data_IF_352451117608
#
_entry.id   IF_352451117608
#
_cell.length_a   1.000
_cell.length_b   1.000
_cell.length_c   1.000
_cell.angle_alpha   90.00
_cell.angle_beta   90.00
_cell.angle_gamma   90.00
#
_symmetry.space_group_name_H-M   'P 1'
#
loop_
_entity.id
_entity.type
_entity.pdbx_description
1 polymer ?
#
# COMPACT_ATOMS: atom_id res chain seq x y z
N UNK A 1 32.64 -26.69 20.02
CA UNK A 1 31.89 -26.76 21.60
C UNK A 1 31.22 -25.01 21.16
N UNK A 2 30.32 -24.92 20.96
CA UNK A 2 29.08 -24.18 21.26
C UNK A 2 28.02 -25.01 20.78
N UNK A 3 26.78 -25.29 21.66
CA UNK A 3 26.56 -24.88 23.33
C UNK A 3 26.37 -23.68 23.34
N UNK A 4 25.17 -23.15 22.27
CA UNK A 4 23.87 -22.39 22.84
C UNK A 4 23.02 -23.13 22.03
N UNK A 5 21.88 -23.82 23.36
CA UNK A 5 20.52 -23.43 23.31
C UNK A 5 20.12 -24.32 22.01
N UNK A 6 19.73 -25.46 22.64
CA UNK A 6 18.54 -26.49 22.67
C UNK A 6 17.40 -25.91 23.70
N UNK A 7 16.30 -25.08 23.04
CA UNK A 7 14.82 -25.04 23.60
C UNK A 7 14.08 -23.95 22.34
N UNK A 8 13.32 -24.59 21.45
CA UNK A 8 12.47 -23.80 20.87
C UNK A 8 11.52 -24.73 19.46
N UNK A 9 10.69 -25.64 20.11
CA UNK A 9 9.84 -26.26 19.73
C UNK A 9 9.67 -26.87 18.02
N UNK A 10 9.63 -28.67 18.28
CA UNK A 10 10.23 -29.30 17.21
C UNK A 10 8.24 -29.04 16.53
N UNK A 11 7.57 -27.64 15.83
CA UNK A 11 6.34 -27.61 15.51
C UNK A 11 6.25 -28.73 14.32
N UNK A 12 5.51 -29.43 14.15
CA UNK A 12 5.08 -29.94 13.23
C UNK A 12 4.72 -29.06 12.23
N UNK A 13 5.21 -29.01 11.02
CA UNK A 13 4.99 -28.67 9.44
C UNK A 13 3.54 -28.48 9.25
N UNK A 14 2.66 -27.75 9.49
CA UNK A 14 1.21 -27.96 8.87
C UNK A 14 0.66 -27.69 7.71
N UNK A 15 -0.02 -28.06 7.00
CA UNK A 15 -0.05 -27.48 5.67
C UNK A 15 -1.76 -26.75 6.00
N UNK A 16 -1.88 -26.04 5.18
CA UNK A 16 -3.39 -25.17 5.07
C UNK A 16 -4.70 -25.64 5.50
N UNK A 17 -4.86 -26.91 5.60
CA UNK A 17 -5.62 -28.08 5.90
C UNK A 17 -5.10 -28.73 7.68
N UNK A 18 -4.55 -28.18 7.94
CA UNK A 18 -4.01 -28.70 9.52
C UNK A 18 -3.17 -30.05 9.80
N UNK A 19 -3.40 -30.46 8.47
CA UNK A 19 -2.59 -31.53 8.40
C UNK A 19 -1.06 -31.80 8.42
N UNK A 20 -0.24 -32.97 8.29
CA UNK A 20 1.19 -32.85 8.69
C UNK A 20 1.58 -32.63 7.27
N UNK A 21 2.31 -31.01 7.03
CA UNK A 21 2.96 -31.18 5.69
C UNK A 21 4.32 -32.06 5.64
N UNK A 22 4.44 -32.70 3.98
CA UNK A 22 5.71 -33.16 3.87
C UNK A 22 6.38 -32.48 3.04
N UNK A 23 7.47 -32.98 2.21
CA UNK A 23 8.51 -32.43 1.02
C UNK A 23 7.53 -32.94 -0.16
N UNK A 24 6.57 -33.65 -0.44
CA UNK A 24 5.80 -34.12 -1.07
C UNK A 24 4.44 -32.87 -1.56
N UNK A 25 4.05 -32.21 -0.69
CA UNK A 25 3.26 -31.39 -0.59
C UNK A 25 3.54 -29.90 -0.99
N UNK A 26 5.15 -29.62 -1.04
CA UNK A 26 5.92 -28.53 -1.57
C UNK A 26 5.11 -28.54 -2.99
N UNK A 27 5.20 -27.24 -3.40
CA UNK A 27 5.13 -26.74 -4.82
C UNK A 27 6.16 -27.61 -5.91
N UNK A 28 5.66 -28.36 -6.70
CA UNK A 28 7.66 -28.47 -7.87
C UNK A 28 8.00 -27.73 -7.54
N UNK A 29 9.44 -28.27 -8.00
CA UNK A 29 10.73 -27.02 -8.28
C UNK A 29 10.50 -26.71 -9.75
N UNK A 30 10.58 -25.40 -9.71
CA UNK A 30 10.33 -24.68 -11.21
C UNK A 30 10.90 -25.14 -12.51
N UNK A 31 11.77 -25.63 -12.30
CA UNK A 31 12.88 -26.31 -13.46
C UNK A 31 12.22 -28.21 -13.41
N UNK A 32 10.74 -28.56 -12.84
CA UNK A 32 10.68 -29.90 -12.80
C UNK A 32 9.94 -29.70 -14.45
N UNK A 33 9.96 -31.05 -14.89
CA UNK A 33 9.45 -31.52 -16.55
C UNK A 33 7.79 -31.02 -16.29
N UNK A 34 7.44 -30.35 -17.44
CA UNK A 34 6.01 -30.06 -17.94
C UNK A 34 5.48 -28.77 -16.69
N UNK A 35 6.42 -28.09 -15.72
CA UNK A 35 6.27 -26.86 -15.32
C UNK A 35 6.35 -25.45 -16.19
N UNK A 36 5.91 -24.99 -16.71
CA UNK A 36 6.06 -23.94 -17.88
C UNK A 36 6.45 -22.36 -16.68
N UNK A 37 7.59 -22.11 -16.60
CA UNK A 37 8.23 -21.26 -16.07
C UNK A 37 7.56 -19.78 -15.71
N UNK A 38 7.01 -19.58 -17.43
CA UNK A 38 6.29 -18.42 -17.20
C UNK A 38 5.15 -18.73 -16.57
N UNK A 39 4.79 -19.36 -16.48
CA UNK A 39 3.16 -19.71 -15.99
C UNK A 39 2.77 -20.26 -14.69
N UNK A 40 3.60 -20.82 -13.31
CA UNK A 40 3.75 -21.02 -12.41
C UNK A 40 3.00 -19.67 -11.49
N UNK A 41 1.64 -19.88 -11.60
CA UNK A 41 0.91 -19.12 -11.04
C UNK A 41 1.04 -18.98 -9.00
N UNK A 42 1.70 -18.74 -8.25
CA UNK A 42 2.24 -18.81 -6.82
C UNK A 42 0.81 -18.50 -6.24
N UNK A 43 0.35 -19.28 -5.84
CA UNK A 43 -1.04 -19.38 -5.12
C UNK A 43 -0.87 -19.11 -3.75
N UNK A 44 -2.07 -18.52 -2.69
CA UNK A 44 -1.69 -18.58 -1.33
C UNK A 44 -0.82 -19.70 -0.89
N UNK A 45 -1.92 -20.99 -0.77
CA UNK A 45 -1.78 -21.72 -0.44
C UNK A 45 -0.02 -22.18 -0.85
N UNK A 46 0.87 -22.34 -2.06
CA UNK A 46 1.67 -22.80 -2.43
C UNK A 46 2.82 -21.66 -1.80
N UNK A 47 2.22 -20.61 -1.29
CA UNK A 47 3.49 -19.29 -0.21
C UNK A 47 3.09 -20.08 0.89
N UNK A 48 2.72 -20.36 1.59
CA UNK A 48 2.32 -20.64 3.35
C UNK A 48 2.91 -21.45 2.92
N UNK A 49 2.58 -22.94 2.32
CA UNK A 49 3.54 -24.15 1.84
C UNK A 49 4.57 -24.35 2.53
N UNK A 50 5.68 -23.28 1.20
CA UNK A 50 6.67 -22.91 1.50
C UNK A 50 6.97 -22.51 2.61
N UNK A 51 6.98 -21.05 3.10
CA UNK A 51 6.85 -20.45 4.13
C UNK A 51 6.78 -21.45 5.75
N UNK A 52 6.20 -22.10 5.65
CA UNK A 52 5.97 -23.32 6.98
C UNK A 52 7.01 -23.95 6.81
N UNK A 53 7.31 -24.99 5.62
CA UNK A 53 8.45 -25.96 5.52
C UNK A 53 9.55 -25.28 5.67
N UNK A 54 10.58 -23.89 5.43
CA UNK A 54 11.31 -23.35 5.88
C UNK A 54 11.23 -22.66 7.52
N UNK A 55 10.38 -22.38 8.17
CA UNK A 55 9.98 -22.38 9.32
C UNK A 55 10.23 -23.07 10.61
N UNK A 56 9.60 -24.48 9.85
CA UNK A 56 9.87 -25.88 10.73
C UNK A 56 10.77 -26.39 10.31
N UNK A 57 11.62 -25.56 9.20
CA UNK A 57 13.50 -26.31 9.11
C UNK A 57 13.11 -27.40 7.88
N UNK A 58 12.23 -27.86 7.45
CA UNK A 58 12.07 -29.00 6.51
C UNK A 58 12.96 -28.44 5.25
N UNK A 59 12.67 -27.49 4.81
CA UNK A 59 13.70 -26.95 4.05
C UNK A 59 14.42 -26.12 4.11
N UNK A 60 15.77 -25.70 3.92
CA UNK A 60 16.30 -24.69 4.37
C UNK A 60 16.18 -23.39 3.38
N UNK A 61 16.41 -21.86 3.60
CA UNK A 61 16.27 -20.98 3.45
C UNK A 61 16.76 -20.80 1.94
N UNK A 62 18.11 -21.01 2.00
CA UNK A 62 18.89 -21.36 0.56
C UNK A 62 18.39 -22.08 -0.12
N UNK A 63 18.21 -23.76 0.10
CA UNK A 63 17.94 -24.84 -0.74
C UNK A 63 15.98 -23.70 -1.48
N UNK A 64 15.54 -23.36 -0.47
CA UNK A 64 13.81 -22.90 -1.02
C UNK A 64 14.18 -21.65 -2.26
N UNK A 65 15.49 -20.43 -2.00
CA UNK A 65 15.82 -19.85 -2.98
C UNK A 65 15.74 -20.03 -4.39
N UNK A 66 17.18 -21.19 -4.20
CA UNK A 66 17.51 -22.14 -5.42
C UNK A 66 16.20 -22.96 -5.58
N UNK A 67 15.61 -23.63 -5.35
CA UNK A 67 14.71 -24.88 -5.60
C UNK A 67 13.42 -23.79 -6.45
N UNK A 68 12.85 -22.48 -6.28
CA UNK A 68 11.88 -21.95 -6.45
C UNK A 68 12.52 -20.43 -7.10
N UNK A 69 13.46 -20.16 -7.36
CA UNK A 69 14.39 -19.32 -7.86
C UNK A 69 13.57 -17.77 -7.18
N UNK A 70 13.30 -17.87 -6.07
CA UNK A 70 12.90 -16.83 -4.87
C UNK A 70 13.64 -15.47 -4.24
N UNK A 71 13.35 -14.60 -4.62
CA UNK A 71 14.68 -13.49 -3.95
C UNK A 71 14.47 -13.88 -2.62
N UNK A 72 15.35 -13.21 -1.55
CA UNK A 72 15.05 -12.84 -0.27
C UNK A 72 14.33 -11.56 0.30
N UNK A 73 13.96 -11.10 -0.97
CA UNK A 73 13.19 -9.69 -0.38
C UNK A 73 11.55 -10.13 -0.54
N UNK A 74 11.10 -10.94 -1.64
CA UNK A 74 10.02 -12.05 -1.99
C UNK A 74 9.39 -12.95 -0.79
N UNK A 75 10.74 -13.99 -0.18
CA UNK A 75 10.21 -14.55 0.83
C UNK A 75 10.05 -14.04 2.06
N UNK A 76 10.79 -12.98 2.81
CA UNK A 76 11.05 -11.99 3.82
C UNK A 76 9.27 -11.18 3.46
N UNK A 77 8.75 -10.84 2.53
CA UNK A 77 7.77 -10.67 2.36
C UNK A 77 6.64 -11.57 2.54
N UNK A 78 6.69 -12.33 2.20
CA UNK A 78 5.35 -13.57 2.18
C UNK A 78 5.19 -13.93 3.42
N UNK A 79 6.43 -14.37 4.74
CA UNK A 79 7.10 -14.94 5.83
C UNK A 79 6.22 -13.44 6.85
N UNK A 80 6.34 -12.01 6.56
CA UNK A 80 5.74 -11.11 7.18
C UNK A 80 4.02 -11.06 6.91
N UNK A 81 4.15 -11.47 6.12
CA UNK A 81 2.44 -11.44 5.87
C UNK A 81 1.58 -12.82 6.82
N UNK A 82 2.38 -14.05 6.43
CA UNK A 82 1.99 -15.01 7.26
C UNK A 82 2.00 -14.83 8.76
N UNK A 83 2.99 -13.85 9.29
CA UNK A 83 3.11 -13.56 10.52
C UNK A 83 1.87 -12.59 11.55
N UNK A 84 1.87 -12.26 10.04
CA UNK A 84 1.23 -10.68 10.41
C UNK A 84 -0.61 -11.29 10.52
N UNK A 85 -0.64 -11.72 9.50
CA UNK A 85 -2.37 -12.00 8.95
C UNK A 85 -2.56 -13.87 8.97
N UNK A 86 -1.46 -14.40 9.45
CA UNK A 86 -1.24 -15.74 8.87
C UNK A 86 -1.54 -15.57 7.22
N UNK A 87 -2.38 -17.09 7.00
CA UNK A 87 -2.94 -17.28 5.59
C UNK A 87 -3.46 -16.50 4.90
N UNK A 88 -4.24 -15.81 5.37
CA UNK A 88 -5.21 -14.45 4.55
C UNK A 88 -4.60 -13.14 4.55
N UNK A 89 -2.93 -13.31 4.87
CA UNK A 89 -2.36 -12.16 4.73
C UNK A 89 -1.56 -12.36 3.33
N UNK A 90 -1.38 -13.66 2.62
CA UNK A 90 -0.81 -13.93 1.20
C UNK A 90 -2.24 -13.32 -0.10
N UNK A 91 -3.39 -13.55 0.16
CA UNK A 91 -3.75 -12.61 -1.35
C UNK A 91 -3.45 -11.83 -1.82
N UNK A 92 -3.98 -12.25 -3.00
CA UNK A 92 -3.37 -10.79 -3.71
C UNK A 92 -3.83 -9.41 -3.57
N UNK A 93 -4.95 -9.47 -2.85
CA UNK A 93 -5.04 -7.83 -2.43
C UNK A 93 -4.50 -7.37 -1.56
N UNK A 94 -3.88 -8.40 -0.54
CA UNK A 94 -3.28 -7.73 0.68
C UNK A 94 -1.29 -7.73 0.59
N UNK A 95 -1.04 -8.63 -0.79
CA UNK A 95 0.54 -7.85 -1.26
C UNK A 95 0.65 -6.95 -1.77
N UNK A 96 -0.67 -6.52 -3.01
CA UNK A 96 -0.89 -5.57 -3.20
C UNK A 96 -0.64 -3.72 -1.92
N UNK A 97 -1.27 -4.34 -1.62
CA UNK A 97 -1.03 -3.28 0.09
C UNK A 97 0.27 -2.80 0.14
N UNK A 98 1.38 -4.24 0.85
CA UNK A 98 2.34 -3.90 1.19
C UNK A 98 3.58 -3.18 -0.09
N UNK A 99 3.28 -4.02 -0.98
CA UNK A 99 4.12 -2.75 -2.11
C UNK A 99 3.91 -1.48 -2.46
N UNK A 100 2.68 -1.27 -2.09
CA UNK A 100 2.59 0.36 -2.05
C UNK A 100 3.09 0.76 -0.80
N UNK A 101 3.19 0.39 -0.01
CA UNK A 101 3.47 1.36 1.01
C UNK A 101 5.05 0.86 1.52
N UNK A 102 5.77 -0.14 1.07
CA UNK A 102 7.22 -0.14 1.22
C UNK A 102 8.28 1.40 -0.16
N UNK A 103 6.96 1.10 -1.52
CA UNK A 103 7.10 2.45 -2.22
C UNK A 103 6.82 3.69 -1.93
N UNK A 104 6.08 3.87 -0.53
CA UNK A 104 5.75 5.19 -0.05
C UNK A 104 7.01 5.51 0.79
N UNK A 105 7.42 4.12 1.60
CA UNK A 105 8.87 4.64 2.61
C UNK A 105 9.88 4.70 2.34
N UNK A 106 10.07 4.18 0.78
CA UNK A 106 11.69 4.29 0.52
C UNK A 106 11.89 5.68 -0.14
N UNK A 107 10.28 6.22 -0.58
CA UNK A 107 10.83 7.87 -0.98
C UNK A 107 10.51 8.66 0.05
N UNK A 108 10.31 8.93 1.60
CA UNK A 108 10.15 9.49 2.53
C UNK A 108 11.57 10.21 3.03
N UNK A 109 12.81 9.64 2.94
CA UNK A 109 13.83 9.78 3.11
C UNK A 109 14.74 11.00 2.29
N UNK A 110 14.49 11.67 0.84
CA UNK A 110 15.63 12.57 0.65
C UNK A 110 14.81 13.28 -0.67
N UNK A 111 13.85 14.31 -0.11
CA UNK A 111 13.37 15.18 -0.55
C UNK A 111 12.96 16.77 0.52
N UNK A 112 13.90 17.36 0.40
CA UNK A 112 14.00 18.58 0.89
C UNK A 112 13.57 19.43 0.61
N UNK A 113 11.71 19.88 0.85
CA UNK A 113 11.43 20.49 0.09
C UNK A 113 11.38 22.60 -0.53
N UNK A 114 12.16 22.59 -1.24
CA UNK A 114 12.73 24.21 -1.09
C UNK A 114 11.78 24.99 -1.56
N UNK A 115 10.48 24.61 -2.15
CA UNK A 115 9.44 25.66 -2.01
C UNK A 115 8.75 26.23 -0.91
N UNK A 116 8.43 27.46 -1.01
CA UNK A 116 7.62 28.29 0.08
C UNK A 116 6.29 27.49 0.04
N UNK A 117 6.08 27.20 1.54
CA UNK A 117 4.87 26.31 1.62
C UNK A 117 3.36 26.91 1.11
N UNK A 118 2.21 26.28 0.38
CA UNK A 118 1.35 27.46 0.11
C UNK A 118 -0.17 27.07 1.51
N UNK A 119 -0.26 27.87 1.78
CA UNK A 119 -1.51 28.14 2.83
C UNK A 119 -2.49 28.25 1.92
N UNK A 120 -3.46 27.36 2.52
CA UNK A 120 -4.92 27.14 2.29
C UNK A 120 -6.03 26.80 3.11
N UNK A 121 -6.12 27.98 4.02
CA UNK A 121 -6.58 27.84 5.25
C UNK A 121 -6.03 27.60 6.38
N UNK A 122 -6.46 26.35 7.17
CA UNK A 122 -5.68 25.46 8.07
C UNK A 122 -4.61 24.74 7.62
N UNK A 123 -4.51 24.57 6.07
CA UNK A 123 -3.82 23.76 5.58
C UNK A 123 -2.29 24.17 4.76
N UNK A 124 -0.55 23.60 5.30
CA UNK A 124 0.04 24.80 4.58
C UNK A 124 0.53 23.04 3.59
N UNK A 125 0.70 23.53 2.21
CA UNK A 125 0.84 22.12 1.37
C UNK A 125 2.20 22.47 0.54
N UNK A 126 2.80 21.35 0.21
CA UNK A 126 4.69 21.26 -0.01
C UNK A 126 4.52 20.60 -1.20
N UNK A 127 4.20 21.59 -2.36
CA UNK A 127 4.18 20.42 -3.73
C UNK A 127 5.26 20.26 -4.28
N UNK A 128 6.39 20.12 -3.39
CA UNK A 128 7.30 18.98 -4.20
C UNK A 128 7.37 17.19 -3.61
N UNK A 129 6.78 17.54 -2.33
CA UNK A 129 6.55 16.18 -1.66
C UNK A 129 5.03 15.46 -1.41
N UNK A 130 3.98 16.94 -2.90
CA UNK A 130 2.78 16.43 -2.46
C UNK A 130 1.99 16.11 -1.13
N UNK A 131 2.95 17.01 0.04
CA UNK A 131 2.43 16.85 1.45
C UNK A 131 1.46 17.74 1.96
N UNK A 132 0.67 17.50 2.75
CA UNK A 132 -0.46 18.68 3.27
C UNK A 132 0.15 18.13 4.96
N UNK A 133 -0.11 19.54 5.32
CA UNK A 133 -0.18 19.30 7.06
C UNK A 133 -1.48 20.42 7.33
N UNK A 134 -1.62 20.23 8.63
CA UNK A 134 -1.94 20.98 9.42
C UNK A 134 -1.78 20.86 11.28
N UNK A 135 -1.66 21.93 11.43
CA UNK A 135 -0.83 21.99 12.58
C UNK A 135 0.39 21.06 12.73
N UNK A 136 0.16 20.15 13.53
CA UNK A 136 1.49 19.27 13.96
C UNK A 136 0.77 18.15 12.88
N UNK A 137 -0.23 17.68 12.23
CA UNK A 137 -0.44 16.45 11.52
C UNK A 137 0.28 17.11 10.33
N UNK A 138 0.38 15.42 9.67
CA UNK A 138 0.98 15.96 8.41
C UNK A 138 0.02 14.39 7.22
N UNK A 139 -0.14 14.82 5.97
CA UNK A 139 -0.68 13.30 5.16
C UNK A 139 -0.17 13.64 3.96
N UNK A 140 0.51 12.43 3.07
CA UNK A 140 0.99 12.54 1.77
C UNK A 140 -0.44 12.35 0.93
N UNK A 141 -0.59 13.40 -0.31
CA UNK A 141 -1.35 12.79 -1.25
C UNK A 141 -0.56 12.06 -2.66
N UNK A 142 -1.60 11.12 -3.33
CA UNK A 142 -1.38 10.43 -4.20
C UNK A 142 -0.76 11.36 -5.46
N UNK A 143 -0.07 10.89 -6.77
CA UNK A 143 -0.46 12.23 -7.26
C UNK A 143 -1.63 12.69 -8.28
N UNK A 144 -2.39 11.43 -8.03
CA UNK A 144 -3.93 11.79 -8.45
C UNK A 144 -4.67 12.59 -7.51
N UNK A 145 -4.62 12.33 -5.95
CA UNK A 145 -5.28 13.22 -5.16
C UNK A 145 -4.34 15.22 -5.31
N UNK A 146 -2.91 14.54 -5.44
CA UNK A 146 -2.68 16.12 -5.55
C UNK A 146 -3.10 16.69 -6.74
N UNK A 147 -3.28 16.41 -7.66
CA UNK A 147 -4.05 17.24 -8.93
C UNK A 147 -5.02 17.64 -8.92
N UNK A 148 -5.92 16.69 -8.09
CA UNK A 148 -7.22 17.06 -8.08
C UNK A 148 -7.06 18.34 -6.77
N UNK A 149 -6.16 18.38 -5.74
CA UNK A 149 -6.34 19.21 -4.63
C UNK A 149 -5.99 20.91 -5.37
N UNK A 150 -4.55 20.43 -6.36
CA UNK A 150 -3.77 21.66 -7.02
C UNK A 150 -5.01 22.48 -7.71
N UNK A 151 -6.40 21.31 -8.40
CA UNK A 151 -7.23 22.24 -9.14
C UNK A 151 -8.11 22.89 -8.28
N UNK A 152 -7.99 22.71 -7.16
CA UNK A 152 -9.00 23.84 -6.22
C UNK A 152 -8.23 24.89 -5.72
N UNK A 153 -6.67 24.78 -5.89
CA UNK A 153 -6.25 25.74 -5.23
C UNK A 153 -6.14 27.00 -6.26
N UNK A 154 -6.26 26.58 -7.30
CA UNK A 154 -6.14 27.62 -8.32
C UNK A 154 -7.34 28.29 -8.65
N UNK A 155 -8.46 27.42 -8.46
CA UNK A 155 -9.63 28.01 -8.67
C UNK A 155 -10.29 28.18 -7.36
N UNK A 156 -9.21 29.02 -6.39
CA UNK A 156 -10.02 29.43 -4.81
C UNK A 156 -11.17 30.19 -4.63
N UNK A 157 -11.62 29.43 -3.98
CA UNK A 157 -13.34 29.69 -3.56
C UNK A 157 -13.94 29.37 -5.11
N UNK A 158 -14.01 28.77 -5.82
CA UNK A 158 -14.96 28.55 -6.93
C UNK A 158 -15.52 27.24 -6.88
N UNK A 159 -16.42 26.73 -7.77
CA UNK A 159 -16.93 25.38 -8.02
C UNK A 159 -15.83 24.96 -8.89
N UNK A 160 -15.55 23.71 -9.14
CA UNK A 160 -14.94 23.17 -9.98
C UNK A 160 -15.75 22.02 -10.97
N UNK A 161 -16.18 21.91 -11.90
CA UNK A 161 -16.85 21.50 -12.51
C UNK A 161 -16.62 19.93 -12.90
N UNK A 162 -17.33 19.16 -12.63
CA UNK A 162 -17.04 17.41 -13.05
C UNK A 162 -16.35 17.18 -14.01
N UNK A 163 -16.35 17.93 -15.06
CA UNK A 163 -15.24 17.60 -16.29
C UNK A 163 -14.00 17.80 -16.51
N UNK A 164 -13.56 18.84 -15.56
CA UNK A 164 -12.31 19.63 -15.28
C UNK A 164 -11.78 18.77 -14.32
N UNK A 165 -12.36 18.13 -13.57
CA UNK A 165 -11.84 17.02 -12.47
C UNK A 165 -11.82 15.64 -13.24
N UNK A 166 -12.42 15.52 -13.75
CA UNK A 166 -11.91 13.94 -14.69
C UNK A 166 -11.50 14.22 -15.73
N UNK A 167 -10.76 14.97 -16.44
CA UNK A 167 -9.73 15.05 -17.53
C UNK A 167 -8.59 15.30 -16.65
N UNK A 168 -8.18 15.57 -15.57
CA UNK A 168 -6.97 15.85 -14.78
C UNK A 168 -6.96 14.09 -14.62
N UNK A 169 -8.14 13.07 -14.77
CA UNK A 169 -7.53 11.83 -13.73
C UNK A 169 -7.45 10.60 -15.19
N UNK A 170 -6.57 10.12 -14.83
CA UNK A 170 -6.54 9.19 -15.61
C UNK A 170 -7.19 7.74 -16.17
N UNK A 171 -7.74 7.73 -17.21
CA UNK A 171 -9.26 6.32 -16.90
C UNK A 171 -9.69 5.79 -16.12
N UNK A 172 -9.13 5.42 -15.42
CA UNK A 172 -9.88 4.27 -14.23
C UNK A 172 -10.12 5.20 -12.88
N UNK A 173 -10.20 6.47 -13.05
CA UNK A 173 -10.02 7.09 -11.13
C UNK A 173 -11.55 7.69 -11.72
N UNK A 174 -12.20 7.35 -10.57
CA UNK A 174 -13.91 7.79 -10.71
C UNK A 174 -13.67 9.56 -9.64
N UNK A 175 -13.84 10.20 -10.03
CA UNK A 175 -14.03 11.72 -9.35
C UNK A 175 -14.32 11.46 -7.68
N UNK A 176 -15.67 11.16 -7.92
CA UNK A 176 -16.44 10.65 -6.75
C UNK A 176 -15.59 10.00 -5.71
N UNK A 177 -14.73 8.93 -5.96
CA UNK A 177 -14.04 8.57 -5.13
C UNK A 177 -12.57 9.02 -4.98
N UNK A 178 -12.15 9.65 -5.63
CA UNK A 178 -10.70 10.15 -5.66
C UNK A 178 -11.07 11.74 -4.30
N UNK A 179 -12.05 12.55 -4.77
CA UNK A 179 -12.36 13.77 -3.96
C UNK A 179 -12.73 13.03 -2.48
N UNK A 180 -13.88 12.11 -2.44
CA UNK A 180 -13.91 11.23 -1.31
C UNK A 180 -12.83 10.91 -0.20
N UNK A 181 -11.80 10.17 -0.89
CA UNK A 181 -10.10 9.46 -0.32
C UNK A 181 -9.33 10.96 -0.20
N UNK A 182 -9.63 12.18 -0.99
CA UNK A 182 -9.18 13.42 -0.39
C UNK A 182 -9.69 14.57 0.51
N UNK A 183 -11.45 14.37 0.74
CA UNK A 183 -11.50 14.49 1.88
C UNK A 183 -11.50 13.79 3.23
N UNK A 184 -11.36 12.61 2.87
CA UNK A 184 -11.07 11.63 4.37
C UNK A 184 -10.03 12.20 4.90
N UNK A 185 -8.68 12.11 4.18
CA UNK A 185 -7.70 12.25 4.84
C UNK A 185 -7.49 14.12 5.41
N UNK A 186 -8.17 15.18 4.41
CA UNK A 186 -8.16 16.53 5.08
C UNK A 186 -8.90 16.46 6.26
N UNK A 187 -9.92 15.29 6.27
CA UNK A 187 -10.79 15.64 7.63
C UNK A 187 -10.06 14.68 8.66
N UNK A 188 -9.11 13.40 8.69
CA UNK A 188 -8.23 13.03 9.79
C UNK A 188 -7.23 13.87 10.23
N UNK A 189 -6.73 15.04 9.52
CA UNK A 189 -5.61 15.71 9.99
C UNK A 189 -6.14 17.21 10.31
N UNK A 190 -7.63 17.44 10.33
CA UNK A 190 -8.22 18.43 11.07
C UNK A 190 -8.93 18.76 11.59
N UNK A 191 -9.88 17.59 12.42
CA UNK A 191 -10.48 17.08 13.71
C UNK A 191 -11.56 16.53 13.07
N UNK A 192 -12.08 15.81 11.81
CA UNK A 192 -13.47 15.45 11.68
C UNK A 192 -14.11 16.15 10.10
N UNK A 193 -13.48 17.36 10.15
CA UNK A 193 -14.41 18.26 8.95
C UNK A 193 -14.10 18.08 7.61
N UNK A 194 -14.92 17.82 6.97
CA UNK A 194 -15.33 18.02 5.62
C UNK A 194 -14.77 19.20 5.11
N UNK A 195 -13.97 18.97 3.79
CA UNK A 195 -12.83 20.66 3.28
C UNK A 195 -13.27 20.79 1.87
N UNK A 196 -14.10 19.56 1.04
CA UNK A 196 -14.55 19.36 -0.23
C UNK A 196 -15.87 19.04 -0.20
N UNK A 197 -17.15 19.98 -0.94
CA UNK A 197 -18.06 19.79 -0.74
C UNK A 197 -18.78 19.71 -1.81
N UNK A 198 -19.94 18.88 -2.24
CA UNK A 198 -20.54 18.67 -3.59
C UNK A 198 -21.73 19.72 -3.78
N UNK A 199 -21.27 20.79 -4.85
CA UNK A 199 -22.43 21.73 -5.43
C UNK A 199 -23.52 21.15 -5.97
N UNK A 200 -24.27 20.34 -5.65
CA UNK A 200 -25.49 19.67 -6.55
C UNK A 200 -25.29 20.15 -8.06
N UNK A 201 -25.03 18.95 -8.96
CA UNK A 201 -25.04 19.40 -10.19
C UNK A 201 -24.16 20.50 -11.33
N UNK A 202 -23.24 21.16 -9.98
CA UNK A 202 -22.20 21.95 -10.38
C UNK A 202 -20.84 21.61 -10.75
N UNK A 203 -20.93 20.62 -9.79
CA UNK A 203 -19.47 20.32 -9.35
C UNK A 203 -18.58 20.04 -7.49
N UNK A 204 -17.24 20.25 -7.35
CA UNK A 204 -16.91 20.43 -6.27
C UNK A 204 -16.27 21.67 -6.09
N UNK A 205 -16.96 22.21 -4.74
CA UNK A 205 -15.61 23.29 -4.28
C UNK A 205 -14.93 22.95 -2.81
N UNK A 206 -14.11 23.66 -2.34
CA UNK A 206 -12.91 23.41 -1.71
C UNK A 206 -13.84 24.50 -0.45
N UNK A 207 -13.17 24.07 0.83
CA UNK A 207 -14.26 25.22 1.63
C UNK A 207 -13.17 25.82 2.80
N UNK A 208 -11.72 25.54 2.64
CA UNK A 208 -10.63 25.70 3.49
C UNK A 208 -10.45 27.47 3.43
N UNK A 209 -10.90 28.03 1.92
CA UNK A 209 -10.69 29.82 2.09
C UNK A 209 -12.11 30.12 3.28
N UNK A 210 -11.67 31.18 3.67
CA UNK A 210 -12.70 31.99 4.16
C UNK A 210 -13.31 32.33 3.14
N UNK A 211 -14.83 32.26 3.18
CA UNK A 211 -15.76 32.68 2.41
C UNK A 211 -15.47 34.32 2.34
N UNK A 212 -14.97 35.31 1.52
CA UNK A 212 -14.95 36.50 1.49
C UNK A 212 -16.44 36.45 0.91
N UNK A 213 -17.24 37.32 2.08
CA UNK A 213 -18.19 37.34 2.19
C UNK A 213 -18.19 38.92 1.20
N UNK A 214 -18.98 38.32 0.02
CA UNK A 214 -19.37 39.59 -0.76
C UNK A 214 -20.09 40.36 -0.48
#
# INVERSE_FOLDING_TARGET
>A
MNEQAEKGKNKIPRKSDGTVLTLEDLPPATWAPGVSQDKYFWRSEDKANVVSAVNTNLISRDEAFERYRLSPEEYATWEKLVASHGRAGLHARSLRAVRSDKNMDRKRETIVDQGEPIKTGPFLLFPGVRRVTCGTFEEYLTPQQWKVFSLFISHKGTVVPHNIIKEQLPNHGTVNSTVGRLNEKLSNISGGKKWIENRRGKGWIYTGWPVLDL
#
